data_IF_426840863529
#
_entry.id   IF_426840863529
#
_cell.length_a   1.000
_cell.length_b   1.000
_cell.length_c   1.000
_cell.angle_alpha   90.00
_cell.angle_beta   90.00
_cell.angle_gamma   90.00
#
_symmetry.space_group_name_H-M   'P 1'
#
loop_
_entity.id
_entity.type
_entity.pdbx_description
1 polymer ?
#
# COMPACT_ATOMS: atom_id res chain seq x y z
N UNK A 1 -13.26 6.36 -14.48
CA UNK A 1 -13.49 6.24 -13.06
C UNK A 1 -12.33 5.85 -12.37
N UNK A 2 -11.59 6.47 -11.77
CA UNK A 2 -10.66 6.47 -10.56
C UNK A 2 -11.51 6.05 -9.48
N UNK A 3 -10.70 4.81 -8.53
CA UNK A 3 -10.77 4.07 -7.09
C UNK A 3 -9.86 4.75 -6.50
N UNK A 4 -10.65 5.21 -5.28
CA UNK A 4 -9.80 5.75 -4.47
C UNK A 4 -8.37 5.05 -3.69
N UNK A 5 -7.63 5.82 -3.44
CA UNK A 5 -5.72 4.94 -3.69
C UNK A 5 -5.28 4.58 -5.24
N UNK A 6 -6.17 4.90 -6.03
CA UNK A 6 -5.40 4.73 -7.03
C UNK A 6 -5.01 5.85 -7.75
N UNK A 7 -4.85 5.95 -8.92
CA UNK A 7 -4.62 7.53 -9.81
C UNK A 7 -3.15 8.14 -9.35
N UNK A 8 -2.20 7.58 -8.90
CA UNK A 8 -1.09 8.26 -8.04
C UNK A 8 -0.23 9.34 -9.25
N UNK A 9 0.39 10.12 -8.81
CA UNK A 9 1.01 11.06 -10.01
C UNK A 9 2.17 11.39 -10.16
N UNK A 10 2.61 10.69 -9.58
CA UNK A 10 4.15 10.12 -9.21
C UNK A 10 4.65 8.74 -10.83
N UNK A 11 5.31 9.87 -11.15
CA UNK A 11 5.94 8.80 -11.96
C UNK A 11 7.04 8.36 -11.22
N UNK A 12 6.84 6.55 -11.19
CA UNK A 12 7.52 5.60 -10.23
C UNK A 12 9.35 5.40 -10.24
N UNK A 13 9.36 5.73 -11.88
CA UNK A 13 10.79 5.50 -12.21
C UNK A 13 11.18 4.30 -12.27
N UNK A 14 10.63 3.42 -12.24
CA UNK A 14 11.70 1.69 -11.63
C UNK A 14 12.68 1.82 -12.54
N UNK A 15 12.88 2.03 -13.84
CA UNK A 15 14.49 2.27 -14.28
C UNK A 15 15.55 2.46 -13.64
N UNK A 16 15.18 4.02 -13.18
CA UNK A 16 16.12 4.60 -12.14
C UNK A 16 16.27 3.93 -10.66
N UNK A 17 16.00 3.00 -10.13
CA UNK A 17 16.19 2.63 -8.91
C UNK A 17 17.21 2.20 -8.70
N UNK A 18 18.10 1.50 -9.44
CA UNK A 18 19.46 0.74 -8.83
C UNK A 18 20.57 2.26 -9.59
N UNK A 19 20.17 3.53 -9.70
CA UNK A 19 21.26 4.19 -10.20
C UNK A 19 21.17 5.08 -8.85
N UNK A 20 22.91 4.51 -8.31
CA UNK A 20 23.10 5.93 -6.85
C UNK A 20 23.36 7.09 -7.37
N UNK A 21 23.40 7.61 -8.57
CA UNK A 21 23.66 9.09 -8.54
C UNK A 21 22.59 9.70 -8.91
N UNK A 22 21.65 9.25 -9.57
CA UNK A 22 20.20 10.17 -9.49
C UNK A 22 19.20 9.73 -8.34
N UNK A 23 19.87 9.03 -7.43
CA UNK A 23 19.37 8.47 -6.30
C UNK A 23 19.64 9.70 -5.17
N UNK A 24 21.19 9.66 -5.39
CA UNK A 24 21.55 10.85 -4.44
C UNK A 24 21.32 11.90 -4.69
N UNK A 25 21.28 12.74 -6.55
CA UNK A 25 20.66 14.05 -6.40
C UNK A 25 19.23 14.29 -6.06
N UNK A 26 18.30 13.14 -6.29
CA UNK A 26 16.97 12.77 -5.89
C UNK A 26 16.73 13.24 -4.11
N UNK A 27 17.62 13.03 -3.60
CA UNK A 27 17.64 12.91 -2.08
C UNK A 27 18.09 14.45 -1.31
N UNK A 28 19.32 14.98 -2.39
CA UNK A 28 19.47 16.12 -2.45
C UNK A 28 18.96 17.48 -2.70
N UNK A 29 18.24 17.20 -3.61
CA UNK A 29 17.32 18.07 -3.91
C UNK A 29 16.45 18.97 -3.00
N UNK A 30 16.55 20.10 -3.42
CA UNK A 30 15.85 21.15 -1.92
C UNK A 30 14.47 21.21 -2.67
N UNK A 31 13.84 20.51 -3.57
CA UNK A 31 12.34 20.28 -3.78
C UNK A 31 12.15 18.86 -2.87
N UNK A 32 13.24 18.07 -2.29
CA UNK A 32 11.88 16.59 -2.22
C UNK A 32 11.59 17.06 -0.90
N UNK A 33 10.53 15.60 -1.31
CA UNK A 33 9.52 15.83 0.22
C UNK A 33 9.69 14.57 0.72
N UNK A 34 9.67 14.21 1.78
CA UNK A 34 9.49 13.05 2.61
C UNK A 34 8.56 13.34 3.60
N UNK A 35 7.77 12.08 3.12
CA UNK A 35 6.54 11.89 3.81
C UNK A 35 7.31 10.99 5.19
N UNK A 36 7.17 11.33 6.59
CA UNK A 36 7.20 10.42 7.51
C UNK A 36 5.98 9.66 8.00
N UNK A 37 6.43 8.46 8.46
CA UNK A 37 5.21 7.42 8.69
C UNK A 37 5.69 7.08 10.56
N UNK A 38 4.97 7.65 11.28
CA UNK A 38 5.54 7.16 12.84
C UNK A 38 3.94 5.67 12.85
N UNK A 39 4.45 4.55 12.90
CA UNK A 39 3.68 3.31 12.56
C UNK A 39 3.11 2.87 11.78
N UNK A 40 3.80 3.35 10.60
CA UNK A 40 2.52 3.57 9.38
C UNK A 40 1.47 4.69 9.40
N UNK A 41 1.37 5.59 10.62
CA UNK A 41 0.87 6.72 10.22
C UNK A 41 1.25 7.71 9.49
N UNK A 42 0.68 7.98 8.13
CA UNK A 42 1.45 9.54 7.40
C UNK A 42 1.52 10.79 8.29
N UNK A 43 2.26 11.35 8.38
CA UNK A 43 1.90 13.02 8.86
C UNK A 43 0.87 14.04 8.09
N UNK A 44 0.23 13.98 8.74
CA UNK A 44 -0.83 15.13 7.85
C UNK A 44 -1.18 16.59 8.37
N UNK A 45 -1.99 17.52 7.77
CA UNK A 45 -2.52 18.54 8.66
C UNK A 45 -3.98 18.64 8.33
N UNK A 46 -4.96 18.90 9.39
CA UNK A 46 -6.53 19.19 8.47
C UNK A 46 -6.61 20.52 8.52
N UNK A 47 -7.00 20.84 7.03
CA UNK A 47 -7.45 22.50 6.78
C UNK A 47 -8.10 22.72 7.46
N UNK A 48 -8.46 24.18 7.85
CA UNK A 48 -10.19 24.86 8.06
C UNK A 48 -10.89 24.62 7.82
N UNK A 49 -11.27 23.40 6.98
CA UNK A 49 -12.38 23.27 5.72
C UNK A 49 -12.46 22.01 5.79
N UNK A 50 -11.76 21.17 6.78
CA UNK A 50 -11.88 19.81 7.24
C UNK A 50 -11.01 18.86 6.55
N UNK A 51 -11.16 19.09 5.14
CA UNK A 51 -9.92 18.50 4.84
C UNK A 51 -8.39 18.17 4.52
N UNK A 52 -8.25 16.51 4.98
CA UNK A 52 -6.85 16.27 5.25
C UNK A 52 -5.64 16.41 4.14
N UNK A 53 -4.54 17.01 4.45
CA UNK A 53 -3.41 17.05 2.92
C UNK A 53 -2.30 16.33 4.11
N UNK A 54 -1.56 15.35 3.33
CA UNK A 54 -0.10 15.17 3.67
C UNK A 54 0.60 16.52 3.88
N UNK A 55 1.87 16.48 5.04
CA UNK A 55 2.49 17.50 4.91
C UNK A 55 4.21 16.60 5.01
N UNK A 56 5.21 17.54 4.54
CA UNK A 56 6.23 16.87 3.69
C UNK A 56 7.41 17.55 4.78
N UNK A 57 8.18 16.62 5.32
CA UNK A 57 9.45 17.17 5.83
C UNK A 57 10.58 17.58 4.99
N UNK A 58 11.10 18.59 4.72
CA UNK A 58 12.26 18.80 3.84
C UNK A 58 14.05 17.45 4.45
N UNK A 59 14.61 17.86 3.16
CA UNK A 59 15.98 16.69 3.20
C UNK A 59 16.45 17.49 5.15
N UNK A 60 16.56 18.62 4.99
CA UNK A 60 17.32 18.58 6.03
C UNK A 60 16.68 18.67 7.45
N UNK A 61 15.46 18.14 7.25
CA UNK A 61 15.00 17.58 8.87
C UNK A 61 15.43 15.87 9.15
N UNK A 62 15.58 15.64 7.87
CA UNK A 62 16.11 14.24 7.91
C UNK A 62 17.04 13.69 8.05
N UNK A 63 18.26 14.93 7.45
CA UNK A 63 19.69 14.44 7.45
C UNK A 63 20.19 13.41 8.32
N UNK A 64 20.29 13.79 9.13
CA UNK A 64 20.99 12.95 10.23
C UNK A 64 20.35 12.03 10.85
N UNK A 65 19.18 11.14 10.23
CA UNK A 65 18.46 10.60 10.31
C UNK A 65 18.70 9.12 9.31
N UNK A 66 19.16 10.06 7.80
CA UNK A 66 19.29 9.40 6.71
C UNK A 66 20.95 8.80 6.82
N UNK A 67 21.71 10.56 6.47
CA UNK A 67 22.74 10.62 6.31
C UNK A 67 23.63 11.16 5.51
N UNK A 68 24.63 10.98 4.90
CA UNK A 68 25.08 11.60 3.50
C UNK A 68 24.34 11.13 1.95
N UNK A 69 23.89 12.08 1.53
CA UNK A 69 22.99 11.38 0.11
C UNK A 69 24.15 10.81 -1.03
N UNK A 70 25.46 11.49 -0.72
CA UNK A 70 26.32 10.70 -1.62
C UNK A 70 26.97 9.66 -1.57
N UNK A 71 27.18 9.17 -0.01
CA UNK A 71 27.03 7.89 0.84
C UNK A 71 26.12 6.53 0.73
N UNK A 72 24.62 7.23 0.78
CA UNK A 72 23.20 6.12 1.00
C UNK A 72 22.97 5.74 0.38
N UNK A 73 23.57 5.73 -1.46
CA UNK A 73 23.18 4.80 -2.22
C UNK A 73 24.84 3.89 -2.68
N UNK A 74 25.75 3.77 -2.06
CA UNK A 74 26.99 3.05 -2.75
C UNK A 74 26.62 1.18 -2.55
N UNK A 75 26.73 0.96 -4.03
CA UNK A 75 26.07 -0.28 -3.64
C UNK A 75 24.53 -0.88 -3.48
N UNK A 76 23.60 0.48 -4.11
CA UNK A 76 21.94 0.28 -3.87
C UNK A 76 21.95 -0.38 -5.27
N UNK A 77 22.33 -0.86 -5.99
CA UNK A 77 22.15 -2.11 -7.37
C UNK A 77 22.16 -2.94 -6.92
N UNK A 78 22.70 -3.92 -5.75
CA UNK A 78 22.81 -5.37 -5.30
C UNK A 78 23.47 -6.04 -5.63
N UNK A 79 24.81 -5.45 -6.84
CA UNK A 79 25.44 -6.32 -7.71
C UNK A 79 27.03 -6.35 -7.09
N UNK A 80 27.34 -5.92 -6.76
CA UNK A 80 29.07 -5.75 -5.86
C UNK A 80 28.70 -5.78 -4.22
N UNK A 81 29.45 -6.39 -3.68
CA UNK A 81 29.62 -7.14 -2.36
C UNK A 81 30.88 -6.27 -1.55
N UNK A 82 31.51 -6.08 -2.66
CA UNK A 82 32.54 -4.72 -2.11
C UNK A 82 31.86 -3.57 -1.65
N UNK A 83 31.16 -3.34 -2.55
CA UNK A 83 30.15 -1.84 -2.15
C UNK A 83 29.31 -1.79 -0.77
N UNK A 84 28.78 -3.26 -0.15
CA UNK A 84 28.91 -3.10 1.06
C UNK A 84 29.04 -2.42 2.51
N UNK A 85 30.23 -2.85 2.48
CA UNK A 85 31.25 -1.98 2.84
C UNK A 85 31.12 -0.81 3.32
N UNK A 86 30.61 -0.16 2.27
CA UNK A 86 30.55 1.53 2.42
C UNK A 86 28.79 2.16 2.20
N UNK A 87 28.01 0.98 1.94
CA UNK A 87 26.44 1.48 2.22
C UNK A 87 26.12 1.81 3.41
N UNK A 88 27.00 1.43 4.66
CA UNK A 88 26.48 0.35 6.23
C UNK A 88 26.84 1.32 7.40
N UNK A 89 27.28 2.45 7.35
CA UNK A 89 27.30 3.38 8.89
C UNK A 89 26.70 4.40 8.28
N UNK A 90 26.26 4.89 7.83
CA UNK A 90 25.13 6.43 7.78
C UNK A 90 24.00 6.41 9.13
N UNK A 91 23.92 7.82 9.07
CA UNK A 91 22.69 8.44 10.23
C UNK A 91 22.91 7.85 11.78
N UNK A 92 21.89 8.49 12.14
CA UNK A 92 22.43 8.50 13.80
C UNK A 92 22.92 7.01 14.53
N UNK A 93 22.57 5.54 13.38
CA UNK A 93 23.57 4.34 14.13
C UNK A 93 24.63 4.13 13.74
N UNK A 94 24.52 4.77 12.60
CA UNK A 94 26.23 4.66 12.02
C UNK A 94 27.23 5.98 13.17
N UNK A 95 26.51 7.27 13.47
CA UNK A 95 27.21 7.86 14.44
C UNK A 95 27.26 7.31 15.81
N UNK A 96 26.47 6.60 16.06
CA UNK A 96 26.42 5.76 18.04
C UNK A 96 28.05 4.56 17.62
N UNK A 97 28.06 3.92 16.59
CA UNK A 97 29.30 2.78 16.75
C UNK A 97 30.46 3.94 15.87
N UNK A 98 30.36 5.21 16.29
CA UNK A 98 31.66 5.34 15.75
C UNK A 98 33.01 4.92 14.69
N UNK A 99 32.46 4.01 13.95
CA UNK A 99 33.42 3.31 12.77
C UNK A 99 32.90 4.28 11.34
N UNK A 100 33.81 3.91 10.14
CA UNK A 100 33.33 3.93 9.18
C UNK A 100 33.05 3.01 7.86
N UNK A 101 33.42 2.24 8.20
CA UNK A 101 32.97 1.08 7.09
C UNK A 101 32.12 -0.08 8.00
N UNK A 102 31.33 -0.72 7.43
CA UNK A 102 30.90 -2.22 7.83
C UNK A 102 32.07 -3.37 8.05
N UNK A 103 32.60 -2.79 7.21
CA UNK A 103 34.22 -4.19 7.56
C UNK A 103 34.51 -4.43 8.91
N UNK A 104 34.23 -3.10 9.21
CA UNK A 104 35.24 -3.00 10.56
C UNK A 104 34.34 -3.24 12.25
N UNK A 105 32.67 -3.65 11.71
CA UNK A 105 32.02 -3.99 12.68
C UNK A 105 31.77 -5.73 13.01
N UNK A 106 32.07 -5.84 14.46
CA UNK A 106 31.45 -6.91 14.46
C UNK A 106 30.64 -7.78 14.24
N UNK A 107 30.41 -9.34 14.40
CA UNK A 107 29.44 -9.77 13.68
C UNK A 107 27.73 -9.10 14.44
N UNK A 108 27.91 -8.96 15.90
CA UNK A 108 26.44 -8.27 16.36
C UNK A 108 26.39 -7.04 15.79
N UNK A 109 27.42 -6.21 16.09
CA UNK A 109 27.08 -4.70 15.26
C UNK A 109 26.80 -4.84 14.12
N UNK A 110 27.34 -5.74 13.34
CA UNK A 110 26.40 -5.76 11.78
C UNK A 110 25.00 -5.89 11.80
N UNK A 111 24.70 -7.03 12.43
CA UNK A 111 23.66 -7.75 12.97
C UNK A 111 22.71 -6.62 13.59
N UNK A 112 23.05 -5.60 14.26
CA UNK A 112 22.27 -4.82 14.57
C UNK A 112 22.00 -3.51 13.93
N UNK A 113 23.44 -2.99 12.91
CA UNK A 113 23.30 -2.01 12.34
C UNK A 113 22.25 -2.36 10.88
N UNK A 114 22.22 -3.81 10.24
CA UNK A 114 21.10 -3.81 9.41
C UNK A 114 19.67 -4.16 9.65
N UNK A 115 19.61 -4.58 10.98
CA UNK A 115 18.06 -4.41 11.51
C UNK A 115 17.65 -2.62 11.95
N UNK A 116 18.75 -2.18 12.50
CA UNK A 116 18.01 -0.59 13.08
C UNK A 116 18.24 0.44 12.20
N UNK A 117 18.43 0.10 10.56
CA UNK A 117 18.33 0.84 9.55
C UNK A 117 17.40 1.96 9.73
N UNK A 118 17.40 2.73 9.09
CA UNK A 118 16.21 3.95 9.12
C UNK A 118 15.44 3.03 7.79
N UNK A 119 14.30 3.14 7.66
CA UNK A 119 13.54 2.49 6.26
C UNK A 119 12.95 3.85 5.05
N UNK A 120 13.97 3.48 4.40
CA UNK A 120 13.62 4.99 3.46
C UNK A 120 13.58 4.46 1.99
N UNK A 121 12.66 4.76 1.63
CA UNK A 121 11.83 4.49 0.38
C UNK A 121 11.68 5.52 -0.85
N UNK A 122 12.08 5.49 -2.19
CA UNK A 122 11.90 6.53 -3.10
C UNK A 122 10.74 6.43 -4.22
N UNK A 123 9.62 6.99 -3.53
CA UNK A 123 8.10 6.96 -4.46
C UNK A 123 8.04 7.46 -5.88
N UNK A 124 9.17 7.97 -6.23
CA UNK A 124 8.38 8.97 -7.79
C UNK A 124 8.94 10.15 -7.30
N UNK A 125 8.78 10.65 -8.49
CA UNK A 125 8.48 12.16 -9.42
C UNK A 125 7.34 12.49 -9.51
N UNK A 126 7.34 13.61 -8.77
CA UNK A 126 5.96 14.55 -8.96
C UNK A 126 6.23 15.49 -10.53
N UNK A 127 5.66 15.33 -11.85
CA UNK A 127 6.84 15.73 -13.50
C UNK A 127 5.17 16.76 -13.68
N UNK A 128 4.38 16.80 -12.80
CA UNK A 128 2.69 17.86 -13.51
C UNK A 128 3.87 19.13 -13.83
N UNK A 129 4.38 19.81 -12.87
CA UNK A 129 4.85 21.13 -13.07
C UNK A 129 6.60 20.71 -14.26
N UNK A 130 6.85 19.58 -14.95
CA UNK A 130 7.53 19.97 -15.70
C UNK A 130 7.20 20.10 -16.82
N UNK A 131 8.68 21.26 -17.35
CA UNK A 131 7.77 21.35 -19.23
C UNK A 131 8.15 19.87 -19.97
N UNK A 132 6.73 20.03 -20.90
CA UNK A 132 6.79 18.56 -21.52
C UNK A 132 8.23 17.72 -22.18
N UNK A 133 9.00 18.88 -22.78
CA UNK A 133 10.92 18.52 -23.28
C UNK A 133 11.16 18.11 -22.02
N UNK A 134 11.03 17.84 -20.94
CA UNK A 134 11.73 17.20 -19.62
C UNK A 134 10.48 16.44 -18.48
N UNK A 135 9.70 15.84 -19.25
CA UNK A 135 9.06 14.57 -18.44
C UNK A 135 9.22 13.35 -19.58
N UNK A 136 9.52 12.74 -18.45
CA UNK A 136 9.87 11.10 -18.56
C UNK A 136 10.47 10.46 -19.04
N UNK A 137 11.19 10.82 -19.78
CA UNK A 137 12.85 10.35 -20.50
C UNK A 137 13.66 11.16 -20.56
N UNK A 138 14.95 10.21 -19.92
CA UNK A 138 16.24 11.17 -19.66
C UNK A 138 16.70 11.16 -21.05
N UNK A 139 17.09 12.69 -21.79
CA UNK A 139 17.52 12.70 -22.55
C UNK A 139 18.55 12.02 -23.23
N UNK A 140 18.88 10.95 -22.38
CA UNK A 140 20.28 10.28 -22.36
C UNK A 140 20.51 8.96 -21.23
N UNK A 141 20.96 7.85 -20.86
CA UNK A 141 21.04 7.19 -20.12
C UNK A 141 22.30 8.05 -18.82
N UNK A 142 21.25 8.00 -17.55
CA UNK A 142 22.07 8.54 -16.40
C UNK A 142 23.31 7.57 -16.39
N UNK A 143 24.49 8.98 -15.70
CA UNK A 143 25.69 8.66 -15.84
C UNK A 143 26.22 9.17 -14.23
N UNK A 144 27.08 9.10 -13.85
CA UNK A 144 27.74 9.50 -12.06
C UNK A 144 27.28 10.83 -11.97
N UNK A 145 27.36 11.91 -13.41
CA UNK A 145 27.14 13.24 -13.03
C UNK A 145 25.81 13.89 -13.54
N UNK A 146 24.67 12.89 -13.24
CA UNK A 146 23.74 13.32 -13.71
C UNK A 146 22.82 13.77 -12.82
N UNK A 147 22.64 15.14 -12.48
CA UNK A 147 21.40 15.15 -11.81
C UNK A 147 20.00 15.58 -12.44
N UNK A 148 18.95 15.61 -11.13
CA UNK A 148 17.37 15.80 -11.95
C UNK A 148 17.66 17.15 -12.29
N UNK A 149 18.20 18.20 -12.43
CA UNK A 149 17.87 19.49 -13.04
C UNK A 149 19.02 19.39 -14.45
N UNK A 150 20.08 18.57 -14.56
CA UNK A 150 20.77 18.72 -16.11
C UNK A 150 20.63 17.52 -16.73
N UNK A 151 20.02 15.99 -16.28
CA UNK A 151 19.48 14.75 -16.56
C UNK A 151 18.06 14.68 -15.99
N UNK A 152 17.20 14.92 -16.81
CA UNK A 152 15.62 14.30 -16.32
C UNK A 152 15.65 13.06 -15.67
N UNK A 153 14.65 12.64 -14.83
CA UNK A 153 13.49 13.57 -14.57
C UNK A 153 13.19 14.83 -13.93
N UNK A 154 12.85 16.05 -14.55
CA UNK A 154 12.24 17.60 -14.21
C UNK A 154 11.15 16.94 -13.15
N UNK A 155 11.59 17.41 -12.01
CA UNK A 155 10.04 17.35 -11.06
C UNK A 155 10.34 17.62 -9.29
N UNK A 156 9.56 17.29 -8.88
CA UNK A 156 9.55 17.09 -7.38
C UNK A 156 9.75 15.49 -6.92
N UNK A 157 11.05 14.93 -6.54
CA UNK A 157 11.29 13.80 -5.85
C UNK A 157 10.36 13.88 -4.64
N UNK A 158 9.74 12.53 -4.25
CA UNK A 158 8.85 11.84 -3.01
C UNK A 158 9.86 10.88 -2.29
N UNK A 159 10.02 10.66 -1.42
CA UNK A 159 10.50 9.71 -0.34
C UNK A 159 8.99 9.86 0.73
N UNK A 160 9.39 8.28 1.54
CA UNK A 160 8.65 7.92 2.47
C UNK A 160 10.11 7.67 3.31
N UNK A 161 9.84 7.69 4.75
CA UNK A 161 10.70 7.35 5.39
C UNK A 161 10.38 6.68 7.15
N UNK A 162 10.40 6.35 7.63
CA UNK A 162 10.26 5.46 8.57
C UNK A 162 10.32 6.46 9.93
N UNK A 163 10.04 7.03 11.10
CA UNK A 163 9.96 7.60 11.79
C UNK A 163 9.87 7.43 13.28
N UNK A 164 9.64 5.83 13.36
CA UNK A 164 8.73 5.34 14.89
C UNK A 164 9.46 5.13 15.55
N UNK A 165 10.71 5.00 15.61
CA UNK A 165 12.04 4.97 16.14
C UNK A 165 12.73 5.98 16.96
N UNK A 166 12.24 7.32 16.18
CA UNK A 166 12.92 8.09 16.07
C UNK A 166 12.29 9.37 16.95
N UNK A 167 12.21 9.48 18.25
CA UNK A 167 11.33 10.04 18.94
C UNK A 167 11.42 11.76 19.08
N UNK A 168 12.89 12.45 18.57
CA UNK A 168 13.06 13.77 18.57
C UNK A 168 12.59 14.06 16.92
N UNK A 169 12.84 13.55 16.16
CA UNK A 169 12.45 13.48 14.82
C UNK A 169 10.70 13.72 14.54
N UNK A 170 10.39 12.62 15.23
CA UNK A 170 8.47 12.59 15.53
C UNK A 170 8.00 13.80 16.06
N UNK A 171 8.76 14.67 16.92
CA UNK A 171 8.35 15.80 18.07
C UNK A 171 8.65 17.04 17.01
N UNK A 172 9.54 16.94 16.21
CA UNK A 172 10.26 18.29 15.43
C UNK A 172 9.10 18.16 14.19
N UNK A 173 8.43 16.83 13.62
CA UNK A 173 7.81 16.80 12.54
C UNK A 173 5.79 17.62 12.62
N UNK A 174 5.54 17.42 14.28
CA UNK A 174 4.77 17.71 14.51
C UNK A 174 4.51 19.00 14.82
N UNK A 175 5.12 19.65 14.66
CA UNK A 175 5.46 21.74 14.54
C UNK A 175 3.93 21.65 13.80
N UNK A 176 3.46 23.18 13.99
CA UNK A 176 2.36 23.66 13.29
C UNK A 176 0.94 23.27 13.25
N UNK A 177 0.75 22.50 14.07
CA UNK A 177 -0.43 21.59 14.02
C UNK A 177 -0.26 20.18 12.75
N UNK A 178 0.44 19.93 12.58
CA UNK A 178 0.79 18.68 11.86
C UNK A 178 0.41 17.49 12.69
N UNK A 179 -0.21 16.21 12.26
CA UNK A 179 -0.12 14.52 13.51
C UNK A 179 0.08 13.78 12.62
N UNK A 180 0.71 12.71 13.13
CA UNK A 180 0.16 11.10 12.74
C UNK A 180 -0.91 10.66 12.66
N UNK A 181 -1.65 10.52 11.13
CA UNK A 181 -3.16 9.86 11.17
C UNK A 181 -3.00 8.81 10.78
N UNK A 182 -4.09 7.66 11.47
CA UNK A 182 -4.45 6.62 11.27
C UNK A 182 -4.96 6.50 9.42
N UNK A 183 -4.15 6.27 8.98
CA UNK A 183 -4.59 6.03 7.05
C UNK A 183 -5.82 5.78 7.05
N UNK A 184 -6.91 4.57 7.20
CA UNK A 184 -7.90 4.19 6.93
C UNK A 184 -8.56 5.11 7.82
N UNK A 185 -9.01 5.46 8.69
CA UNK A 185 -9.83 6.30 9.45
C UNK A 185 -9.46 8.18 8.41
N UNK A 186 -8.25 8.55 8.61
CA UNK A 186 -8.16 9.84 8.50
C UNK A 186 -8.11 9.85 6.74
N UNK A 187 -7.95 8.64 6.13
CA UNK A 187 -8.18 9.20 4.50
C UNK A 187 -9.54 9.38 3.91
N UNK A 188 -10.35 9.49 4.45
CA UNK A 188 -11.94 9.69 4.17
C UNK A 188 -11.89 11.03 3.21
N UNK A 189 -11.06 11.88 4.07
CA UNK A 189 -11.27 13.61 4.05
C UNK A 189 -9.87 14.31 3.25
N UNK A 190 -9.47 13.32 2.31
CA UNK A 190 -8.11 13.47 1.74
C UNK A 190 -8.08 13.16 0.21
N UNK A 191 -7.44 14.26 -0.30
CA UNK A 191 -7.91 14.33 -2.22
C UNK A 191 -7.25 13.10 -2.22
N UNK A 192 -7.83 12.14 -3.36
CA UNK A 192 -7.19 11.04 -3.87
C UNK A 192 -6.14 10.97 -4.56
N UNK A 193 -5.44 11.78 -5.00
CA UNK A 193 -4.17 11.72 -5.45
C UNK A 193 -2.90 11.29 -4.16
N UNK A 194 -3.49 12.29 -3.07
CA UNK A 194 -2.42 12.12 -1.85
C UNK A 194 -2.55 11.08 -1.14
N UNK A 195 -3.96 10.46 -1.61
CA UNK A 195 -4.15 9.20 -0.86
C UNK A 195 -3.66 7.97 -1.52
N UNK A 196 -3.32 8.34 -2.64
CA UNK A 196 -2.23 7.63 -3.40
C UNK A 196 -1.01 7.57 -3.13
N UNK A 197 -0.42 8.48 -2.80
CA UNK A 197 0.84 8.69 -2.53
C UNK A 197 0.90 8.12 -0.99
N UNK A 198 -0.11 8.04 0.21
CA UNK A 198 -0.03 7.90 1.32
C UNK A 198 -0.08 6.08 1.38
N UNK A 199 -0.84 5.56 0.43
CA UNK A 199 -1.22 3.64 0.25
C UNK A 199 -0.06 3.14 -0.75
N UNK A 200 0.73 3.83 -1.23
CA UNK A 200 2.46 3.33 -1.56
C UNK A 200 2.70 3.75 -0.94
N UNK A 201 3.35 4.81 -0.17
CA UNK A 201 4.64 5.14 1.43
C UNK A 201 4.29 3.95 2.31
N UNK A 202 2.98 3.85 2.88
CA UNK A 202 2.61 2.98 3.88
C UNK A 202 2.77 1.50 2.96
N UNK A 203 2.42 1.01 1.95
CA UNK A 203 2.75 -0.58 1.63
C UNK A 203 3.98 -0.49 1.77
N UNK A 204 4.78 0.04 1.57
CA UNK A 204 6.23 0.15 1.25
C UNK A 204 7.01 -0.21 2.48
N UNK A 205 6.76 1.22 3.28
CA UNK A 205 7.39 1.06 4.38
C UNK A 205 7.09 -0.61 5.50
N UNK A 206 5.96 -0.67 5.69
CA UNK A 206 5.32 -1.89 5.98
C UNK A 206 5.80 -3.40 5.53
N UNK A 207 5.96 -3.25 4.37
CA UNK A 207 7.27 -4.36 3.38
C UNK A 207 8.24 -4.23 4.10
N UNK A 208 9.17 -3.06 4.30
CA UNK A 208 10.49 -2.96 4.52
C UNK A 208 10.84 -3.31 5.99
N UNK A 209 10.00 -2.78 6.69
CA UNK A 209 9.77 -2.79 7.89
C UNK A 209 9.87 -4.55 9.02
N UNK A 210 9.03 -4.77 7.97
CA UNK A 210 8.65 -6.41 8.76
C UNK A 210 9.45 -7.30 7.88
N UNK A 211 9.70 -7.26 6.47
CA UNK A 211 10.80 -7.48 5.91
C UNK A 211 12.31 -7.57 6.17
N UNK A 212 13.38 -8.11 7.48
CA UNK A 212 14.03 -7.54 7.48
C UNK A 212 15.36 -9.00 8.26
N UNK A 213 14.68 -10.20 7.43
CA UNK A 213 15.30 -11.49 7.43
C UNK A 213 15.22 -12.14 6.37
N UNK A 214 16.63 -12.67 5.55
CA UNK A 214 16.09 -13.39 4.10
C UNK A 214 15.43 -14.85 4.71
N UNK A 215 14.30 -14.99 3.72
CA UNK A 215 13.63 -16.57 3.52
C UNK A 215 14.14 -17.60 3.48
N UNK A 216 15.26 -16.89 2.51
CA UNK A 216 16.25 -18.73 2.40
C UNK A 216 17.41 -18.86 3.73
N UNK A 217 17.77 -18.16 4.19
CA UNK A 217 19.10 -18.13 4.95
C UNK A 217 19.31 -17.72 7.04
N UNK A 218 17.50 -16.97 6.78
CA UNK A 218 17.71 -16.23 8.09
C UNK A 218 18.59 -15.12 8.60
N UNK A 219 19.45 -14.94 7.32
CA UNK A 219 20.26 -13.75 7.83
C UNK A 219 19.45 -12.39 7.65
N UNK A 220 20.49 -11.09 8.15
CA UNK A 220 19.81 -9.91 8.05
C UNK A 220 19.52 -9.60 5.96
N UNK A 221 18.61 -8.95 5.69
CA UNK A 221 18.84 -8.75 4.58
C UNK A 221 18.62 -7.13 4.89
N UNK A 222 19.40 -6.25 3.43
CA UNK A 222 19.58 -5.06 3.18
C UNK A 222 18.32 -4.29 2.21
N UNK A 223 18.63 -3.08 2.04
CA UNK A 223 17.48 -2.67 1.10
C UNK A 223 17.87 -2.09 0.32
N UNK A 224 17.61 -2.35 -0.96
CA UNK A 224 18.22 -2.61 -2.76
C UNK A 224 17.43 -1.34 -3.77
N UNK A 225 17.24 -1.47 -4.21
CA UNK A 225 16.77 -0.47 -5.66
C UNK A 225 15.71 0.70 -4.74
N UNK A 226 16.11 1.51 -3.40
CA UNK A 226 15.47 2.64 -2.88
C UNK A 226 14.26 2.00 -2.17
N UNK A 227 14.17 1.04 -0.88
CA UNK A 227 12.87 0.47 -0.45
C UNK A 227 12.34 -0.28 -1.43
N UNK A 228 12.65 -1.10 -2.71
CA UNK A 228 11.76 -1.77 -3.65
C UNK A 228 12.32 -3.04 -3.91
N UNK A 229 13.44 -3.60 -3.09
CA UNK A 229 14.31 -4.93 -3.12
C UNK A 229 15.09 -5.20 -2.13
N UNK A 230 14.70 -6.52 -1.58
CA UNK A 230 15.31 -6.58 -0.23
C UNK A 230 16.98 -8.16 -0.47
N UNK A 231 17.80 -7.46 0.04
CA UNK A 231 19.10 -8.46 -0.81
C UNK A 231 19.26 -9.03 0.34
N UNK A 232 19.87 -10.47 0.83
CA UNK A 232 20.14 -11.17 1.90
C UNK A 232 22.08 -10.16 1.50
N UNK A 233 22.27 -10.00 2.87
CA UNK A 233 23.37 -9.68 3.33
C UNK A 233 24.64 -10.86 2.65
N UNK A 234 25.92 -10.76 2.40
CA UNK A 234 27.35 -11.73 2.13
C UNK A 234 27.30 -12.49 3.09
N UNK A 235 27.50 -13.53 3.09
CA UNK A 235 27.90 -14.27 4.55
C UNK A 235 29.22 -13.62 4.95
N UNK A 236 29.46 -13.88 6.15
CA UNK A 236 30.77 -12.85 6.82
C UNK A 236 32.01 -12.64 5.68
N UNK A 237 32.30 -11.75 5.51
CA UNK A 237 33.61 -11.39 5.55
C UNK A 237 34.27 -11.52 5.86
N UNK A 238 35.15 -12.36 6.48
CA UNK A 238 36.20 -12.31 7.26
C UNK A 238 36.27 -13.88 7.46
N UNK A 239 36.46 -15.09 7.07
CA UNK A 239 36.48 -16.52 6.92
C UNK A 239 38.09 -16.24 6.00
N UNK A 240 39.25 -15.66 5.93
CA UNK A 240 40.43 -16.20 5.68
C UNK A 240 40.27 -17.66 4.61
N UNK A 241 39.57 -17.07 3.32
CA UNK A 241 40.19 -18.24 2.48
C UNK A 241 39.86 -17.20 1.04
N UNK A 242 41.27 -17.19 0.68
CA UNK A 242 41.80 -16.79 -0.87
C UNK A 242 40.67 -17.56 -1.70
N UNK A 243 39.89 -16.79 -2.96
CA UNK A 243 39.16 -17.37 -3.42
C UNK A 243 37.94 -18.12 -3.22
N UNK A 244 37.07 -17.37 -3.16
CA UNK A 244 35.26 -18.27 -3.65
C UNK A 244 34.77 -19.08 -2.83
N UNK A 245 35.80 -19.60 -1.71
CA UNK A 245 34.76 -19.96 -0.58
C UNK A 245 34.60 -19.62 0.61
N UNK A 246 33.42 -19.03 0.90
CA UNK A 246 32.38 -18.84 2.32
C UNK A 246 32.96 -19.80 3.17
N UNK A 247 33.95 -19.47 4.24
CA UNK A 247 33.82 -19.97 5.26
C UNK A 247 33.00 -21.41 5.63
N UNK A 248 33.76 -22.41 6.16
CA UNK A 248 32.72 -23.73 6.83
C UNK A 248 31.61 -23.80 7.43
N UNK A 249 31.06 -22.78 8.27
CA UNK A 249 29.90 -22.68 8.48
C UNK A 249 28.89 -21.70 8.33
N UNK A 250 29.36 -20.66 7.00
CA UNK A 250 28.30 -19.99 6.38
C UNK A 250 28.03 -20.11 4.56
N UNK A 251 27.59 -21.30 4.31
CA UNK A 251 27.66 -21.24 2.77
C UNK A 251 27.20 -19.83 1.96
N UNK A 252 27.59 -19.95 0.70
CA UNK A 252 26.88 -18.62 0.11
C UNK A 252 24.95 -18.66 -0.01
N UNK A 253 24.56 -17.77 -0.32
CA UNK A 253 23.04 -17.83 -0.20
C UNK A 253 22.46 -17.89 -1.13
N UNK A 254 21.79 -18.64 -1.80
CA UNK A 254 20.89 -19.00 -3.07
C UNK A 254 20.28 -17.53 -3.23
N UNK A 255 19.47 -17.47 -2.98
CA UNK A 255 18.72 -15.66 -2.97
C UNK A 255 19.38 -14.83 -3.29
N UNK A 256 20.81 -14.67 -3.64
CA UNK A 256 21.46 -13.40 -3.72
C UNK A 256 21.85 -14.10 -5.59
N UNK A 257 21.09 -14.93 -6.15
CA UNK A 257 21.45 -15.52 -7.66
C UNK A 257 20.22 -15.64 -8.02
N UNK A 258 19.58 -15.28 -9.08
CA UNK A 258 18.54 -15.17 -9.82
C UNK A 258 17.79 -14.24 -9.26
N UNK A 259 16.40 -14.32 -10.08
CA UNK A 259 15.27 -13.38 -9.13
C UNK A 259 14.22 -14.47 -8.44
N UNK A 260 14.13 -13.76 -7.05
CA UNK A 260 13.01 -14.32 -5.61
C UNK A 260 11.95 -13.32 -5.70
N UNK A 261 10.57 -14.16 -5.50
CA UNK A 261 9.52 -13.12 -5.22
C UNK A 261 9.51 -11.92 -4.05
N UNK A 262 10.28 -13.33 -2.96
CA UNK A 262 10.76 -12.69 -2.00
C UNK A 262 11.33 -11.96 -1.70
N UNK A 263 12.07 -11.57 -2.36
CA UNK A 263 13.41 -9.97 -2.78
C UNK A 263 12.42 -8.84 -2.82
N UNK A 264 10.88 -8.78 -3.56
CA UNK A 264 10.18 -7.60 -3.65
C UNK A 264 9.03 -7.72 -3.09
N UNK A 265 8.62 -6.27 -2.87
CA UNK A 265 7.32 -5.98 -2.09
C UNK A 265 6.17 -6.87 -2.71
N UNK A 266 5.81 -7.03 -1.62
CA UNK A 266 4.27 -8.26 -1.45
C UNK A 266 3.01 -7.26 -1.93
N UNK A 267 2.20 -7.64 -2.78
CA UNK A 267 0.91 -7.31 -3.19
C UNK A 267 0.25 -8.51 -3.22
N UNK A 268 -0.99 -8.67 -2.09
CA UNK A 268 -1.99 -9.78 -2.21
C UNK A 268 -3.29 -9.79 -2.56
N UNK A 269 -2.86 -10.24 -3.89
CA UNK A 269 -4.90 -10.18 -4.69
C UNK A 269 -5.60 -10.62 -3.91
N UNK A 270 -6.65 -9.91 -3.87
CA UNK A 270 -7.93 -10.40 -3.29
C UNK A 270 -9.17 -9.73 -4.28
N UNK A 271 -10.34 -10.57 -4.06
CA UNK A 271 -11.53 -10.42 -5.31
C UNK A 271 -12.91 -9.66 -4.17
N UNK A 272 -13.48 -8.80 -4.80
CA UNK A 272 -14.52 -8.37 -4.02
C UNK A 272 -15.73 -8.14 -5.22
N UNK A 273 -16.68 -8.63 -4.68
CA UNK A 273 -17.47 -8.88 -6.15
C UNK A 273 -19.16 -8.66 -5.60
N UNK A 274 -19.55 -8.21 -6.54
CA UNK A 274 -21.29 -7.81 -6.79
C UNK A 274 -21.88 -8.95 -7.34
N UNK A 275 -22.16 -9.38 -6.50
CA UNK A 275 -23.11 -10.93 -6.99
C UNK A 275 -24.38 -10.55 -6.38
N UNK A 276 -25.21 -11.21 -8.16
CA UNK A 276 -26.34 -10.67 -8.74
C UNK A 276 -27.31 -11.90 -8.26
N UNK A 277 -28.47 -11.53 -8.30
CA UNK A 277 -29.44 -12.53 -8.12
C UNK A 277 -29.60 -13.18 -9.80
N UNK A 278 -30.20 -13.94 -10.63
CA UNK A 278 -30.28 -14.60 -12.04
C UNK A 278 -31.07 -13.07 -12.51
N UNK A 279 -32.07 -12.71 -11.97
CA UNK A 279 -32.74 -11.72 -13.04
C UNK A 279 -32.22 -10.39 -13.03
N UNK A 280 -30.86 -10.46 -11.79
CA UNK A 280 -30.33 -8.95 -11.85
C UNK A 280 -30.83 -8.04 -11.28
N UNK A 281 -31.61 -8.22 -10.48
CA UNK A 281 -32.43 -7.09 -9.34
C UNK A 281 -32.18 -6.88 -8.17
N UNK A 282 -31.55 -8.10 -7.80
CA UNK A 282 -31.28 -8.20 -6.17
C UNK A 282 -28.99 -7.89 -6.14
N UNK A 283 -28.92 -7.82 -5.02
CA UNK A 283 -27.30 -7.83 -5.27
C UNK A 283 -27.52 -8.31 -3.37
N UNK A 284 -26.50 -9.30 -3.59
CA UNK A 284 -26.09 -10.37 -2.16
C UNK A 284 -25.11 -9.51 -1.41
N UNK A 285 -25.28 -9.54 -0.35
CA UNK A 285 -24.33 -8.15 0.95
C UNK A 285 -24.21 -8.99 2.30
N UNK A 286 -23.20 -9.25 2.53
CA UNK A 286 -22.75 -9.82 3.57
C UNK A 286 -22.69 -9.06 4.96
N UNK A 287 -22.00 -9.90 6.21
CA UNK A 287 -21.94 -8.27 7.20
C UNK A 287 -20.98 -9.67 8.32
N UNK A 288 -19.94 -9.21 9.22
CA UNK A 288 -19.41 -10.02 9.59
C UNK A 288 -19.75 -9.59 11.33
N UNK A 289 -19.67 -10.36 11.97
CA UNK A 289 -19.94 -9.84 13.86
C UNK A 289 -19.33 -9.00 14.87
N UNK A 290 -18.44 -8.67 14.06
CA UNK A 290 -17.28 -7.80 14.79
C UNK A 290 -18.08 -6.15 14.14
N UNK A 291 -19.04 -6.50 13.01
CA UNK A 291 -18.78 -5.17 12.16
C UNK A 291 -19.96 -4.47 12.89
N UNK A 292 -20.20 -2.78 12.95
CA UNK A 292 -21.43 -2.16 13.24
C UNK A 292 -22.89 -2.79 13.47
N UNK A 293 -24.03 -2.66 13.44
CA UNK A 293 -24.80 -3.41 13.41
C UNK A 293 -25.73 -2.74 12.16
N UNK A 294 -26.46 -3.68 11.48
CA UNK A 294 -26.69 -2.95 10.08
C UNK A 294 -25.73 -2.67 9.02
N UNK A 295 -24.71 -2.98 9.11
CA UNK A 295 -23.52 -2.39 7.98
C UNK A 295 -22.91 -3.89 7.42
N UNK A 296 -23.76 -3.77 5.55
CA UNK A 296 -23.02 -4.94 4.86
C UNK A 296 -22.52 -4.27 3.63
N UNK A 297 -21.43 -5.32 3.27
CA UNK A 297 -20.77 -5.17 1.90
C UNK A 297 -20.78 -6.02 1.45
N UNK A 298 -20.35 -6.01 0.00
CA UNK A 298 -19.90 -6.77 -0.56
C UNK A 298 -18.86 -7.70 -0.59
N UNK A 299 -19.11 -8.93 -0.79
CA UNK A 299 -18.28 -10.90 -0.06
C UNK A 299 -17.03 -10.25 -0.34
N UNK A 300 -15.82 -10.48 0.11
CA UNK A 300 -14.20 -10.35 -0.68
C UNK A 300 -13.34 -11.40 0.47
N UNK A 301 -12.96 -11.92 -0.24
CA UNK A 301 -11.65 -12.80 -0.32
C UNK A 301 -9.79 -12.88 -1.15
N UNK A 302 -9.21 -13.64 -0.30
CA UNK A 302 -8.27 -13.79 -0.82
C UNK A 302 -7.97 -14.97 -2.38
N UNK A 303 -7.64 -14.54 -3.22
CA UNK A 303 -7.20 -15.40 -4.41
C UNK A 303 -5.87 -16.72 -4.47
N UNK A 304 -6.35 -17.74 -4.52
CA UNK A 304 -5.50 -18.49 -3.83
C UNK A 304 -4.48 -18.97 -5.18
N UNK A 305 -3.09 -19.69 -4.90
CA UNK A 305 -2.32 -19.84 -5.51
C UNK A 305 -3.14 -21.16 -7.09
N UNK A 306 -3.10 -20.41 -8.03
CA UNK A 306 -3.39 -20.68 -9.03
C UNK A 306 -4.65 -21.00 -9.64
N UNK A 307 -5.39 -20.23 -9.03
CA UNK A 307 -7.05 -19.68 -9.23
C UNK A 307 -6.90 -18.61 -9.90
N UNK A 308 -7.80 -18.34 -10.97
CA UNK A 308 -8.36 -16.90 -11.63
C UNK A 308 -8.47 -16.01 -10.84
N UNK A 309 -8.98 -15.51 -11.34
CA UNK A 309 -10.07 -13.99 -10.47
C UNK A 309 -11.33 -14.61 -10.39
N UNK A 310 -11.88 -14.91 -11.81
CA UNK A 310 -13.52 -15.53 -11.87
C UNK A 310 -13.47 -17.12 -10.84
N UNK A 311 -12.49 -18.14 -10.80
CA UNK A 311 -12.57 -19.04 -9.97
C UNK A 311 -12.48 -18.65 -8.54
N UNK A 312 -11.88 -18.06 -8.22
CA UNK A 312 -12.20 -16.96 -6.56
C UNK A 312 -13.16 -16.44 -6.37
N UNK A 313 -13.75 -15.84 -7.34
CA UNK A 313 -15.16 -15.13 -6.84
C UNK A 313 -16.22 -16.29 -7.16
N UNK A 314 -16.01 -17.12 -7.95
CA UNK A 314 -17.16 -18.50 -7.08
C UNK A 314 -16.86 -18.99 -5.92
N UNK A 315 -15.48 -19.56 -5.77
CA UNK A 315 -15.17 -19.82 -4.75
C UNK A 315 -15.42 -18.97 -3.45
N UNK A 316 -15.34 -17.98 -2.73
CA UNK A 316 -15.63 -17.28 -1.53
C UNK A 316 -16.66 -17.09 -1.61
N UNK A 317 -17.83 -16.83 -3.24
CA UNK A 317 -19.97 -17.04 -2.54
C UNK A 317 -19.50 -18.07 -2.22
N UNK A 318 -19.46 -19.08 -2.47
CA UNK A 318 -20.04 -20.41 -2.19
C UNK A 318 -19.76 -21.08 -1.33
N UNK A 319 -18.27 -20.42 -0.27
CA UNK A 319 -17.91 -20.68 0.59
C UNK A 319 -18.33 -19.41 2.00
N UNK A 320 -18.74 -18.41 1.95
CA UNK A 320 -19.22 -17.57 2.60
C UNK A 320 -20.90 -17.51 2.21
N UNK A 321 -21.57 -17.97 1.52
CA UNK A 321 -22.75 -17.51 1.43
C UNK A 321 -23.71 -18.91 0.84
N UNK A 322 -22.94 -20.01 0.87
CA UNK A 322 -23.37 -21.01 -0.31
C UNK A 322 -24.31 -20.78 -1.44
N UNK A 323 -24.04 -19.67 -1.91
CA UNK A 323 -24.53 -19.23 -3.35
C UNK A 323 -23.26 -19.34 -4.60
N UNK A 324 -23.96 -20.60 -5.55
CA UNK A 324 -23.51 -20.90 -7.06
C UNK A 324 -23.15 -19.81 -7.74
N UNK A 325 -22.09 -19.12 -8.15
CA UNK A 325 -22.32 -18.09 -9.28
C UNK A 325 -21.73 -19.36 -10.63
N UNK A 326 -22.18 -18.64 -11.60
CA UNK A 326 -21.81 -19.01 -12.65
C UNK A 326 -21.45 -17.99 -13.83
N UNK A 327 -21.82 -16.96 -14.26
CA UNK A 327 -21.30 -15.60 -14.77
C UNK A 327 -20.42 -14.97 -14.16
N UNK A 328 -18.84 -14.30 -13.89
CA UNK A 328 -17.89 -13.60 -13.22
C UNK A 328 -17.38 -12.93 -14.42
N UNK A 329 -17.00 -11.74 -14.04
CA UNK A 329 -16.63 -11.13 -14.77
C UNK A 329 -16.00 -9.80 -14.02
N UNK A 330 -14.62 -8.58 -14.20
CA UNK A 330 -14.02 -8.16 -13.84
C UNK A 330 -14.96 -6.51 -14.18
N UNK A 331 -14.67 -5.75 -12.76
CA UNK A 331 -14.86 -4.18 -13.13
C UNK A 331 -13.92 -3.37 -13.15
N UNK A 332 -13.36 -2.98 -12.22
CA UNK A 332 -12.00 -2.13 -11.64
C UNK A 332 -11.47 -2.57 -10.55
N UNK A 333 -9.76 -2.43 -10.48
CA UNK A 333 -9.18 -2.19 -9.03
C UNK A 333 -8.83 -1.20 -8.18
N UNK A 334 -8.57 -1.43 -6.63
CA UNK A 334 -8.14 -0.37 -6.01
C UNK A 334 -7.24 -0.80 -5.05
N UNK A 335 -5.58 -0.09 -5.13
CA UNK A 335 -5.29 -0.57 -4.05
C UNK A 335 -5.37 -0.54 -2.11
N UNK A 336 -5.19 -1.50 -1.46
CA UNK A 336 -5.70 -1.44 -0.42
C UNK A 336 -4.51 -1.57 0.72
N UNK A 337 -4.12 -0.60 0.97
CA UNK A 337 -2.40 -0.36 2.24
C UNK A 337 -2.95 -1.02 3.46
N UNK A 338 -3.82 -2.04 3.76
CA UNK A 338 -3.75 -2.59 4.69
C UNK A 338 -4.22 -4.76 4.56
N UNK A 339 -3.05 -5.16 5.08
CA UNK A 339 -1.20 -4.11 4.79
C UNK A 339 -1.07 -3.65 3.16
N UNK A 340 -1.44 -4.69 2.25
CA UNK A 340 -0.56 -4.36 1.07
C UNK A 340 -1.39 -5.30 0.63
N UNK A 341 -2.92 -5.19 0.27
CA UNK A 341 -3.62 -5.48 -0.80
C UNK A 341 -3.94 -5.05 -2.12
N UNK A 342 -4.31 -5.80 -2.94
CA UNK A 342 -4.80 -4.96 -4.45
C UNK A 342 -6.78 -5.95 -4.36
N UNK A 343 -7.29 -5.05 -3.98
CA UNK A 343 -8.55 -5.40 -4.57
C UNK A 343 -9.46 -5.52 -5.68
N UNK A 344 -9.77 -6.72 -6.10
CA UNK A 344 -9.74 -6.90 -7.60
C UNK A 344 -11.67 -6.56 -7.44
N UNK A 345 -12.09 -5.14 -8.10
CA UNK A 345 -13.47 -5.36 -8.09
C UNK A 345 -14.43 -6.32 -9.30
N UNK A 346 -14.84 -7.51 -8.89
CA UNK A 346 -15.61 -7.97 -9.55
C UNK A 346 -17.16 -8.06 -9.62
N UNK A 347 -18.00 -9.11 -10.69
CA UNK A 347 -19.45 -9.21 -10.62
C UNK A 347 -19.52 -10.93 -10.67
N UNK A 348 -20.26 -11.30 -10.45
CA UNK A 348 -20.88 -12.77 -10.55
C UNK A 348 -22.45 -12.83 -10.78
N UNK A 349 -23.01 -13.65 -11.02
CA UNK A 349 -24.63 -14.28 -11.23
C UNK A 349 -24.84 -15.40 -10.73
N UNK A 350 -25.77 -15.43 -9.84
CA UNK A 350 -26.12 -16.60 -9.18
C UNK A 350 -26.73 -17.53 -9.93
N UNK A 351 -26.54 -18.64 -10.08
CA UNK A 351 -27.30 -19.46 -10.61
C UNK A 351 -28.57 -19.35 -10.31
N UNK A 352 -28.93 -19.58 -8.92
CA UNK A 352 -30.65 -19.51 -9.05
C UNK A 352 -30.25 -18.64 -7.08
N UNK A 353 -31.41 -18.65 -6.53
CA UNK A 353 -31.93 -18.45 -5.35
C UNK A 353 -31.85 -18.84 -4.43
N UNK A 354 -31.14 -20.03 -4.51
CA UNK A 354 -31.00 -20.91 -3.43
C UNK A 354 -30.87 -20.19 -2.15
N UNK A 355 -31.28 -20.90 -0.74
CA UNK A 355 -30.95 -20.96 0.65
C UNK A 355 -29.48 -20.46 1.27
N UNK A 356 -29.19 -19.52 1.50
CA UNK A 356 -28.35 -18.95 2.11
C UNK A 356 -27.59 -19.60 3.17
N UNK A 357 -26.38 -20.12 2.83
CA UNK A 357 -25.68 -20.79 4.12
C UNK A 357 -24.04 -20.30 4.48
N UNK A 358 -24.35 -19.64 5.82
CA UNK A 358 -23.30 -18.73 6.46
C UNK A 358 -22.76 -20.22 7.04
N UNK A 359 -22.76 -20.63 7.53
CA UNK A 359 -22.22 -21.88 8.26
C UNK A 359 -21.33 -22.47 7.78
N UNK A 360 -20.66 -22.61 6.05
CA UNK A 360 -19.75 -23.34 6.02
C UNK A 360 -18.52 -22.92 6.68
N UNK A 361 -17.91 -22.03 6.45
CA UNK A 361 -16.80 -21.25 7.05
C UNK A 361 -17.09 -20.49 8.44
N UNK A 362 -17.81 -19.66 8.50
CA UNK A 362 -18.61 -19.37 9.77
C UNK A 362 -18.12 -17.66 9.94
N UNK A 363 -17.90 -16.95 8.79
CA UNK A 363 -17.26 -15.47 8.64
C UNK A 363 -18.13 -14.76 8.76
N UNK A 364 -19.37 -15.06 8.44
CA UNK A 364 -20.41 -13.95 8.38
C UNK A 364 -21.72 -14.67 9.55
N UNK A 365 -22.13 -12.88 9.68
CA UNK A 365 -23.10 -12.98 11.02
C UNK A 365 -24.59 -13.52 10.07
N UNK A 366 -24.64 -12.51 8.77
CA UNK A 366 -25.85 -12.56 8.42
C UNK A 366 -25.17 -12.18 6.65
N UNK A 367 -26.26 -12.56 5.82
CA UNK A 367 -26.19 -12.08 4.50
C UNK A 367 -27.65 -12.44 3.63
N UNK A 368 -27.69 -11.58 2.86
CA UNK A 368 -29.16 -11.30 2.29
C UNK A 368 -28.62 -10.59 0.79
N UNK A 369 -30.11 -11.47 -0.17
CA UNK A 369 -30.12 -10.29 -1.16
C UNK A 369 -30.93 -8.97 -1.28
N UNK A 370 -30.36 -7.63 -1.55
CA UNK A 370 -30.92 -6.54 -1.48
C UNK A 370 -31.58 -6.43 -2.70
N UNK A 371 -32.83 -5.48 -3.00
CA UNK A 371 -33.48 -5.13 -3.83
C UNK A 371 -32.80 -3.62 -4.43
N UNK A 372 -32.91 -3.14 -5.60
CA UNK A 372 -32.10 -2.42 -6.03
C UNK A 372 -32.99 -0.97 -5.41
N UNK A 373 -34.02 -0.58 -5.32
CA UNK A 373 -34.68 0.58 -4.52
C UNK A 373 -34.12 0.72 -2.95
N UNK A 374 -33.29 -0.60 -2.06
CA UNK A 374 -33.30 -0.71 -1.29
C UNK A 374 -32.00 0.18 -1.20
N UNK A 375 -30.87 -0.50 -1.95
CA UNK A 375 -29.84 0.28 -2.19
C UNK A 375 -30.24 1.62 -2.76
N UNK A 376 -30.82 1.89 -3.79
CA UNK A 376 -30.75 3.40 -4.30
C UNK A 376 -31.27 4.29 -2.82
N UNK A 377 -32.41 3.71 -1.97
CA UNK A 377 -32.46 4.60 -0.73
C UNK A 377 -31.77 4.84 0.09
N UNK A 378 -30.26 3.94 0.12
CA UNK A 378 -29.22 3.67 1.06
C UNK A 378 -28.56 5.49 0.75
N UNK A 379 -28.23 4.92 -0.74
CA UNK A 379 -27.03 5.72 -1.86
C UNK A 379 -27.52 7.22 -1.70
N UNK A 380 -29.28 7.64 -1.86
CA UNK A 380 -29.74 8.76 -1.90
C UNK A 380 -29.98 9.80 -0.47
N UNK A 381 -29.44 8.80 0.59
CA UNK A 381 -30.03 9.53 1.30
C UNK A 381 -28.93 10.66 2.05
N UNK A 382 -29.61 11.72 2.32
CA UNK A 382 -28.58 13.07 2.73
C UNK A 382 -28.47 12.84 4.19
N UNK A 383 -28.15 11.80 4.65
CA UNK A 383 -27.38 11.75 5.66
C UNK A 383 -26.28 10.50 5.54
N UNK A 384 -25.09 10.44 5.17
CA UNK A 384 -24.10 9.42 5.16
C UNK A 384 -23.66 9.49 6.02
N UNK A 385 -24.16 7.99 6.85
CA UNK A 385 -23.93 7.73 8.38
C UNK A 385 -22.82 7.52 8.05
N UNK A 386 -21.60 8.34 8.56
CA UNK A 386 -20.32 8.31 8.90
C UNK A 386 -20.16 7.80 9.98
N UNK A 387 -18.98 6.48 9.82
CA UNK A 387 -18.99 5.41 11.10
C UNK A 387 -17.83 6.20 11.91
N UNK A 388 -17.88 6.24 13.22
CA UNK A 388 -16.87 6.73 14.10
C UNK A 388 -15.45 6.27 13.56
N UNK A 389 -14.35 7.25 14.42
CA UNK A 389 -13.28 6.59 14.04
C UNK A 389 -12.67 5.09 14.44
N UNK A 390 -13.97 4.88 15.85
CA UNK A 390 -13.70 3.52 16.66
C UNK A 390 -14.51 2.39 15.92
N UNK A 391 -15.30 2.76 15.25
CA UNK A 391 -15.82 1.55 14.16
C UNK A 391 -14.91 1.31 12.98
N UNK A 392 -14.41 2.30 12.37
CA UNK A 392 -13.20 2.44 11.70
C UNK A 392 -12.43 1.02 11.52
N UNK A 393 -11.79 1.29 12.97
CA UNK A 393 -10.76 0.29 13.56
C UNK A 393 -11.40 -0.53 13.84
N UNK A 394 -12.35 -1.12 13.97
CA UNK A 394 -12.98 -2.13 14.32
C UNK A 394 -13.46 -3.71 12.99
N UNK A 395 -13.25 -3.03 12.23
CA UNK A 395 -13.96 -3.54 10.93
C UNK A 395 -12.37 -4.34 10.70
N UNK A 396 -11.42 -4.36 10.76
CA UNK A 396 -10.13 -5.27 10.36
C UNK A 396 -9.66 -6.37 11.39
N UNK A 397 -10.64 -6.42 11.99
CA UNK A 397 -10.09 -8.04 13.08
C UNK A 397 -8.34 -7.85 13.87
N UNK A 398 -8.69 -6.47 14.30
CA UNK A 398 -8.08 -6.41 15.55
C UNK A 398 -7.72 -7.41 16.42
N UNK A 399 -7.46 -8.47 16.65
CA UNK A 399 -7.26 -9.48 17.88
C UNK A 399 -7.77 -8.27 19.65
N UNK A 400 -9.25 -8.20 19.39
CA UNK A 400 -9.19 -7.24 20.58
C UNK A 400 -10.92 -7.75 21.00
N UNK A 401 -11.27 -8.07 22.33
CA UNK A 401 -11.64 -9.07 22.75
C UNK A 401 -13.35 -8.47 22.52
N UNK A 402 -14.24 -9.21 22.51
CA UNK A 402 -16.06 -9.13 22.15
C UNK A 402 -16.35 -8.12 23.03
N UNK A 403 -16.43 -6.96 22.80
CA UNK A 403 -17.20 -5.85 23.89
C UNK A 403 -18.09 -5.80 23.26
N UNK A 404 -19.33 -6.28 24.35
CA UNK A 404 -20.75 -6.80 23.29
C UNK A 404 -21.56 -5.44 23.76
N UNK A 405 -21.11 -3.77 22.87
CA UNK A 405 -22.00 -2.87 22.96
C UNK A 405 -23.51 -3.56 22.85
N UNK A 406 -24.07 -3.32 23.95
CA UNK A 406 -25.84 -3.37 23.59
C UNK A 406 -26.44 -2.22 23.37
N UNK A 407 -26.17 -2.11 21.94
CA UNK A 407 -26.89 -0.84 21.11
C UNK A 407 -28.28 -1.32 20.42
N UNK A 408 -29.69 -0.83 21.17
CA UNK A 408 -30.49 -0.52 20.25
C UNK A 408 -31.35 -1.76 19.99
N UNK A 409 -32.64 -1.83 20.36
CA UNK A 409 -33.92 -2.59 20.13
C UNK A 409 -33.97 -2.76 18.92
N UNK A 410 -34.10 -3.98 18.35
CA UNK A 410 -34.54 -3.67 17.08
C UNK A 410 -36.05 -3.41 16.57
N UNK A 411 -35.88 -2.64 16.38
CA UNK A 411 -37.03 -1.18 15.74
C UNK A 411 -37.25 -0.75 13.97
N UNK A 412 -38.23 -1.35 13.76
CA UNK A 412 -38.37 -1.38 12.33
C UNK A 412 -37.50 -1.34 10.98
N UNK A 413 -38.01 -2.77 10.25
CA UNK A 413 -37.31 -2.78 8.68
C UNK A 413 -37.01 -1.46 8.15
N UNK A 414 -36.22 -0.77 8.72
CA UNK A 414 -35.64 0.42 7.90
C UNK A 414 -34.17 0.65 8.01
N UNK A 415 -33.55 0.76 6.75
CA UNK A 415 -32.34 0.77 6.01
C UNK A 415 -31.02 0.25 6.63
N UNK A 416 -30.14 -0.20 5.92
CA UNK A 416 -28.70 -1.33 6.41
C UNK A 416 -27.42 0.53 5.98
N UNK A 417 -26.51 -0.04 6.30
CA UNK A 417 -25.47 0.68 6.42
C UNK A 417 -24.43 -0.04 5.21
N UNK A 418 -23.90 0.66 4.59
CA UNK A 418 -22.70 0.81 3.20
C UNK A 418 -21.80 1.46 3.62
N UNK A 419 -20.53 0.58 3.15
CA UNK A 419 -18.77 1.55 3.00
C UNK A 419 -19.01 2.50 2.36
N UNK A 420 -17.90 3.73 2.83
CA UNK A 420 -18.07 4.79 2.52
C UNK A 420 -17.87 4.75 1.00
N UNK A 421 -17.52 6.14 0.39
CA UNK A 421 -17.82 6.05 -1.09
C UNK A 421 -17.15 5.96 -1.21
N UNK A 422 -15.41 5.97 -0.76
CA UNK A 422 -13.95 5.96 -1.48
C UNK A 422 -13.59 4.40 -1.44
N UNK A 423 -14.59 3.44 -0.88
CA UNK A 423 -14.44 1.95 -0.65
C UNK A 423 -15.09 1.38 -2.10
N UNK A 424 -14.19 0.49 -2.66
CA UNK A 424 -14.63 -0.55 -3.85
C UNK A 424 -15.91 -1.03 -4.42
N UNK A 425 -15.98 -1.61 -2.73
CA UNK A 425 -17.80 -2.36 -2.77
C UNK A 425 -18.39 -1.09 -2.31
N UNK A 426 -18.41 0.21 -2.16
CA UNK A 426 -19.79 1.25 -2.42
C UNK A 426 -19.78 1.47 -4.37
N UNK A 427 -18.80 1.76 -4.24
CA UNK A 427 -18.74 1.73 -6.30
C UNK A 427 -18.99 0.71 -7.09
N UNK A 428 -18.81 -0.62 -6.81
CA UNK A 428 -19.63 -1.50 -7.30
C UNK A 428 -21.04 -1.66 -6.74
N UNK A 429 -21.08 -1.28 -5.99
CA UNK A 429 -22.97 -1.36 -5.40
C UNK A 429 -23.59 -0.73 -6.55
N UNK A 430 -22.74 0.82 -6.14
CA UNK A 430 -23.62 2.10 -6.87
C UNK A 430 -23.56 2.28 -8.59
N UNK A 431 -23.01 1.38 -9.25
CA UNK A 431 -22.62 1.19 -10.48
C UNK A 431 -24.07 0.30 -10.74
N UNK A 432 -23.86 -1.20 -10.21
CA UNK A 432 -25.30 -2.02 -10.27
C UNK A 432 -26.37 -0.78 -10.35
N UNK A 433 -26.58 0.10 -8.95
CA UNK A 433 -27.98 0.78 -8.89
C UNK A 433 -28.16 1.34 -9.66
N UNK A 434 -27.13 1.55 -10.58
CA UNK A 434 -27.04 2.98 -11.77
C UNK A 434 -27.30 2.55 -12.99
N UNK A 435 -27.04 0.77 -12.77
CA UNK A 435 -27.30 0.44 -14.46
C UNK A 435 -26.04 0.40 -14.99
N UNK A 436 -24.87 1.15 -14.48
CA UNK A 436 -23.32 1.50 -15.32
C UNK A 436 -22.68 0.25 -14.83
N UNK A 437 -22.62 -1.06 -13.93
CA UNK A 437 -21.50 -2.05 -13.64
C UNK A 437 -21.22 -2.73 -15.13
N UNK A 438 -21.80 -2.57 -16.36
CA UNK A 438 -21.51 -3.68 -17.26
C UNK A 438 -21.12 -2.67 -18.35
N UNK A 439 -21.09 -1.59 -18.40
CA UNK A 439 -20.87 -0.19 -19.38
C UNK A 439 -19.41 -0.09 -19.22
N UNK A 440 -18.27 -0.92 -18.96
CA UNK A 440 -17.43 -0.65 -19.11
C UNK A 440 -16.55 -0.92 -20.27
N UNK A 441 -16.99 -0.50 -21.04
CA UNK A 441 -16.07 -0.79 -22.52
C UNK A 441 -15.66 0.67 -22.98
N UNK A 442 -14.46 0.59 -23.69
CA UNK A 442 -13.63 1.77 -24.29
C UNK A 442 -14.39 2.28 -25.14
N UNK A 443 -15.19 3.13 -24.83
CA UNK A 443 -16.27 3.62 -26.05
C UNK A 443 -17.24 4.26 -25.72
N UNK A 444 -17.96 4.39 -24.64
CA UNK A 444 -19.25 4.99 -24.32
C UNK A 444 -19.45 6.16 -23.73
N UNK A 445 -18.70 7.63 -24.32
CA UNK A 445 -18.77 8.60 -23.99
C UNK A 445 -20.56 9.12 -24.68
N UNK A 446 -21.45 9.17 -23.70
CA UNK A 446 -22.71 9.68 -23.91
C UNK A 446 -23.09 10.88 -24.76
N UNK A 447 -23.19 10.81 -26.03
CA UNK A 447 -23.61 11.85 -26.88
C UNK A 447 -24.71 11.97 -26.16
N UNK A 448 -25.08 13.41 -25.43
CA UNK A 448 -26.20 14.27 -25.15
C UNK A 448 -26.88 14.82 -26.22
N UNK A 449 -27.18 14.09 -27.03
CA UNK A 449 -28.40 14.80 -27.80
C UNK A 449 -29.63 15.45 -27.08
N UNK A 450 -28.71 16.54 -27.36
CA UNK A 450 -29.85 17.32 -26.75
C UNK A 450 -31.03 18.05 -28.20
N UNK A 451 -32.35 17.81 -27.76
CA UNK A 451 -33.42 17.92 -28.25
C UNK A 451 -33.99 19.28 -27.60
N UNK A 452 -34.11 19.95 -28.24
CA UNK A 452 -34.73 21.61 -28.50
C UNK A 452 -34.22 22.49 -26.94
#
# INVERSE_FOLDING_TARGET
MENYYAGNPLNRLSYLRSSASFLSSALDSPKARFLALDNLSPLSRTASDGVRHLEYLAFADVRDYIGDPKLVFHGIDGKNDADVPKLALLGLEGKKLAKSTVGDLTPDEKRHYFLNQCSLVFLGVDERSAPESAKSLPLSKPDDNSTLETHSPYGVPYWAVDVSSFGDLKSSAQKDGAKFMELRSGAQTMPNEEASIAAEARSLIDWNTRNKFCPACARPIRSVWAGWKRCCIPGELGSSGTDGEAGADQPPCFSRKGVHNFSYPRTDPVVIMAVLSPDREKILLGRQRTWPARFYSCLAGFIESGESLEEAVRREVYEEAGIVVGEAGYHSSQPWPFPASLMFGCWGIAKDESTIRIDLDNELEDARFFTREQVLAVINSSKPLQMTREQVSRLDGKEGEAGATKDGKAGQQGDFLMPPATAIANTLVTAWANGTLFNQGPGSTGTQASKM
#
